data_IF_539908726113
#
_entry.id   IF_539908726113
#
_cell.length_a   1.000
_cell.length_b   1.000
_cell.length_c   1.000
_cell.angle_alpha   90.00
_cell.angle_beta   90.00
_cell.angle_gamma   90.00
#
_symmetry.space_group_name_H-M   'P 1'
#
loop_
_entity.id
_entity.type
_entity.pdbx_description
1 polymer ?
#
# COMPACT_ATOMS: atom_id res chain seq x y z
N UNK A 1 7.57 15.91 12.05
CA UNK A 1 6.68 15.85 10.98
C UNK A 1 4.65 15.76 11.99
N UNK A 2 4.18 16.54 11.70
CA UNK A 2 3.11 16.67 11.97
C UNK A 2 2.00 16.05 11.48
N UNK A 3 1.24 14.92 11.47
CA UNK A 3 0.12 14.81 10.44
C UNK A 3 -1.36 14.73 11.23
N UNK A 4 -2.10 15.19 10.85
CA UNK A 4 -3.66 15.46 11.61
C UNK A 4 -4.81 14.66 10.14
N UNK A 5 -5.17 13.84 11.09
CA UNK A 5 -6.36 13.33 9.84
C UNK A 5 -7.94 13.78 10.82
N UNK A 6 -8.38 14.69 9.89
CA UNK A 6 -9.88 15.01 10.13
C UNK A 6 -10.82 13.79 9.88
N UNK A 7 -10.71 13.00 11.21
CA UNK A 7 -11.76 11.91 10.37
C UNK A 7 -11.75 10.93 11.79
N UNK A 8 -12.17 9.89 11.79
CA UNK A 8 -12.11 8.42 12.48
C UNK A 8 -11.63 7.43 12.07
N UNK A 9 -10.56 6.83 12.60
CA UNK A 9 -10.22 5.51 12.41
C UNK A 9 -10.61 4.77 13.42
N UNK A 10 -10.73 3.15 13.24
CA UNK A 10 -11.30 2.45 14.40
C UNK A 10 -10.44 1.17 13.42
N UNK A 11 -10.02 0.31 14.81
CA UNK A 11 -9.45 -0.99 14.39
C UNK A 11 -8.98 -1.61 15.26
N UNK A 12 -9.07 -2.94 14.85
CA UNK A 12 -8.90 -4.06 16.06
C UNK A 12 -7.66 -4.43 16.00
N UNK A 13 -6.52 -4.70 17.09
CA UNK A 13 -5.41 -5.55 16.95
C UNK A 13 -5.50 -6.67 17.61
N UNK A 14 -5.29 -8.07 16.53
CA UNK A 14 -5.51 -9.02 16.77
C UNK A 14 -4.08 -9.63 17.28
N UNK A 15 -2.89 -8.96 16.77
CA UNK A 15 -1.72 -9.62 17.08
C UNK A 15 -0.46 -8.41 17.04
N UNK A 16 0.29 -8.43 18.30
CA UNK A 16 1.43 -7.54 18.27
C UNK A 16 2.94 -8.44 19.03
N UNK A 17 3.86 -8.23 18.26
CA UNK A 17 4.79 -8.55 18.15
C UNK A 17 6.13 -7.84 18.24
N UNK A 18 6.98 -7.53 19.13
CA UNK A 18 7.91 -6.62 18.34
C UNK A 18 8.92 -7.69 17.44
N UNK A 19 9.24 -9.23 17.61
CA UNK A 19 9.73 -10.15 16.74
C UNK A 19 9.38 -10.39 16.24
N UNK A 20 7.96 -10.43 15.96
CA UNK A 20 7.17 -11.30 15.31
C UNK A 20 5.86 -10.91 14.08
N UNK A 21 5.89 -9.37 14.44
CA UNK A 21 4.71 -8.57 13.54
C UNK A 21 3.59 -8.62 14.32
N UNK A 22 2.99 -7.31 13.46
CA UNK A 22 1.89 -6.66 13.73
C UNK A 22 0.56 -7.23 13.39
N UNK A 23 -0.56 -7.50 13.52
CA UNK A 23 -1.80 -7.38 12.69
C UNK A 23 -3.02 -6.78 12.78
N UNK A 24 -3.60 -6.50 12.40
CA UNK A 24 -5.10 -5.50 12.29
C UNK A 24 -5.68 -6.21 11.89
N UNK A 25 -7.37 -6.21 12.34
CA UNK A 25 -8.52 -6.38 11.47
C UNK A 25 -9.68 -5.54 11.77
N UNK A 26 -10.74 -5.04 11.04
CA UNK A 26 -11.57 -4.62 10.58
C UNK A 26 -10.81 -2.96 10.23
N UNK A 27 -10.33 -2.56 10.02
CA UNK A 27 -9.96 -1.41 9.97
C UNK A 27 -10.66 -0.65 8.90
N UNK A 28 -11.37 0.79 9.62
CA UNK A 28 -12.35 1.24 8.80
C UNK A 28 -11.84 2.67 9.12
N UNK A 29 -11.56 3.77 8.11
CA UNK A 29 -11.59 5.24 8.17
C UNK A 29 -12.79 5.69 7.47
N UNK A 30 -12.78 6.55 8.38
CA UNK A 30 -14.15 7.40 7.99
C UNK A 30 -14.08 9.18 7.93
N UNK A 31 -14.34 9.72 6.80
CA UNK A 31 -14.02 11.33 6.57
C UNK A 31 -15.15 11.58 7.76
N UNK A 32 -15.55 12.71 7.23
CA UNK A 32 -16.06 13.73 8.25
C UNK A 32 -17.61 13.86 8.30
N UNK A 33 -18.44 14.52 9.13
CA UNK A 33 -20.07 14.15 8.40
C UNK A 33 -20.51 14.52 7.00
N UNK A 34 -19.86 15.32 6.23
CA UNK A 34 -19.85 15.70 5.04
C UNK A 34 -20.16 14.95 3.91
N UNK A 35 -19.84 13.69 4.17
CA UNK A 35 -19.89 12.46 3.19
C UNK A 35 -20.86 11.23 4.49
N UNK A 36 -21.72 11.38 5.04
CA UNK A 36 -22.85 10.32 5.14
C UNK A 36 -22.05 9.58 6.42
N UNK A 37 -20.79 9.63 6.97
CA UNK A 37 -19.69 8.64 7.31
C UNK A 37 -19.69 7.47 6.56
N UNK A 38 -19.61 7.65 5.87
CA UNK A 38 -19.21 6.62 4.78
C UNK A 38 -17.77 6.07 4.72
N UNK A 39 -16.69 5.05 5.00
CA UNK A 39 -15.75 4.61 5.10
C UNK A 39 -14.94 5.28 3.52
N UNK A 40 -13.84 5.83 3.76
CA UNK A 40 -12.78 6.37 2.67
C UNK A 40 -12.48 5.47 1.87
N UNK A 41 -12.11 4.49 3.49
CA UNK A 41 -11.22 3.25 3.38
C UNK A 41 -11.73 2.33 4.65
N UNK A 42 -11.56 0.89 4.05
CA UNK A 42 -11.94 0.12 5.27
C UNK A 42 -10.86 -1.06 4.10
N UNK A 43 -10.54 -1.69 5.48
CA UNK A 43 -9.45 -3.48 5.44
C UNK A 43 -9.65 -4.13 6.07
N UNK A 44 -10.44 -5.42 5.60
CA UNK A 44 -10.76 -6.44 6.60
C UNK A 44 -9.08 -7.03 7.78
N UNK A 45 -7.89 -7.24 6.85
CA UNK A 45 -7.03 -7.46 7.74
C UNK A 45 -6.02 -7.25 6.94
N UNK A 46 -4.99 -6.66 7.74
CA UNK A 46 -3.84 -5.87 7.65
C UNK A 46 -2.34 -6.84 8.65
N UNK A 47 -1.67 -7.33 7.66
CA UNK A 47 -0.50 -8.05 8.43
C UNK A 47 0.65 -7.83 8.03
N UNK A 48 1.61 -7.33 8.69
CA UNK A 48 2.74 -7.11 8.42
C UNK A 48 3.70 -8.34 9.63
N UNK A 49 4.05 -9.47 8.86
CA UNK A 49 4.83 -10.59 9.87
C UNK A 49 6.31 -10.03 9.48
N UNK A 50 7.39 -10.08 10.34
CA UNK A 50 8.70 -10.01 10.47
C UNK A 50 9.30 -11.14 11.75
N UNK A 51 10.78 -11.26 11.15
CA UNK A 51 11.62 -12.00 12.21
C UNK A 51 12.77 -11.50 13.07
N UNK A 52 12.87 -10.50 13.36
CA UNK A 52 13.78 -10.05 14.13
C UNK A 52 15.17 -10.79 14.57
N UNK A 53 15.18 -12.04 15.38
CA UNK A 53 15.43 -12.61 15.84
C UNK A 53 16.39 -13.27 15.17
N UNK A 54 16.34 -13.71 13.65
CA UNK A 54 17.63 -13.57 12.23
C UNK A 54 18.05 -12.87 11.76
N UNK A 55 17.91 -11.68 12.30
CA UNK A 55 18.56 -10.41 11.84
C UNK A 55 20.26 -11.16 12.64
N UNK A 56 19.85 -11.35 13.78
CA UNK A 56 21.54 -11.65 14.93
C UNK A 56 22.37 -13.05 13.95
N UNK A 57 21.50 -13.84 12.86
CA UNK A 57 22.19 -15.19 12.26
C UNK A 57 22.41 -14.18 10.74
N UNK A 58 22.62 -12.67 10.95
CA UNK A 58 22.12 -12.33 9.49
C UNK A 58 21.47 -12.39 8.08
N UNK A 59 20.56 -12.75 8.78
CA UNK A 59 19.13 -12.93 7.54
C UNK A 59 17.93 -11.98 8.11
N UNK A 60 18.36 -11.27 7.57
CA UNK A 60 16.82 -10.07 7.68
C UNK A 60 15.70 -10.14 6.42
N UNK A 61 15.03 -11.04 7.08
CA UNK A 61 13.48 -11.28 6.82
C UNK A 61 12.36 -10.16 7.28
N UNK A 62 11.65 -9.85 6.18
CA UNK A 62 10.98 -9.28 5.80
C UNK A 62 9.26 -10.51 5.45
N UNK A 63 8.90 -11.11 6.80
CA UNK A 63 8.25 -12.05 6.08
C UNK A 63 7.49 -12.32 5.19
N UNK A 64 6.92 -11.29 5.67
CA UNK A 64 5.15 -11.04 4.90
C UNK A 64 4.43 -9.93 4.90
N UNK A 65 3.42 -8.88 4.10
CA UNK A 65 2.62 -7.82 4.18
C UNK A 65 1.60 -8.46 3.44
N UNK A 66 0.75 -8.73 4.19
CA UNK A 66 -0.60 -9.16 3.76
C UNK A 66 -2.12 -7.71 3.95
N UNK A 67 -2.57 -7.55 2.78
CA UNK A 67 -3.87 -6.81 2.79
C UNK A 67 -4.79 -7.87 2.05
N UNK A 68 -5.35 -8.11 3.11
CA UNK A 68 -6.97 -8.45 2.74
C UNK A 68 -7.99 -7.55 2.66
N UNK A 69 -8.87 -7.62 1.58
CA UNK A 69 -10.47 -7.12 1.87
C UNK A 69 -10.26 -5.50 1.59
N UNK A 70 -9.15 -4.39 0.31
CA UNK A 70 -9.09 -3.28 0.88
C UNK A 70 -10.09 -2.77 0.23
N UNK A 71 -11.47 -2.08 0.75
CA UNK A 71 -12.04 -1.07 -0.16
C UNK A 71 -11.52 0.13 0.27
N UNK A 72 -12.02 1.10 -1.41
CA UNK A 72 -11.12 2.62 -1.00
C UNK A 72 -12.45 2.72 -1.94
N UNK A 73 -13.21 4.03 -1.40
CA UNK A 73 -13.75 4.33 -2.22
C UNK A 73 -14.06 6.14 -2.25
N UNK A 74 -13.29 6.66 -3.05
CA UNK A 74 -13.51 7.81 -3.64
C UNK A 74 -14.61 8.51 -4.40
N UNK A 75 -15.34 9.46 -3.44
CA UNK A 75 -16.31 10.35 -3.85
C UNK A 75 -15.94 11.80 -4.03
N UNK A 76 -16.06 12.42 -4.94
CA UNK A 76 -16.85 13.73 -5.50
C UNK A 76 -17.74 14.59 -5.31
N UNK A 77 -17.95 15.27 -3.88
CA UNK A 77 -19.49 15.96 -3.79
C UNK A 77 -19.13 17.67 -3.96
N UNK A 78 -19.74 18.37 -4.68
CA UNK A 78 -20.03 19.91 -4.59
C UNK A 78 -18.37 20.31 -4.93
N UNK A 79 -17.48 19.28 -5.85
CA UNK A 79 -16.54 19.94 -6.32
C UNK A 79 -15.14 19.48 -5.45
N UNK A 80 -15.44 18.58 -4.62
CA UNK A 80 -14.45 18.19 -2.91
C UNK A 80 -14.58 16.99 -3.17
N UNK A 81 -13.52 16.23 -2.89
CA UNK A 81 -13.17 14.94 -2.66
C UNK A 81 -12.94 14.67 -0.93
N UNK A 82 -13.70 13.33 -1.01
CA UNK A 82 -13.90 12.31 0.50
C UNK A 82 -12.71 12.83 0.95
N UNK A 83 -11.71 12.15 0.26
CA UNK A 83 -10.10 11.92 0.96
C UNK A 83 -9.47 13.67 1.05
N UNK A 84 -9.89 14.57 0.79
CA UNK A 84 -9.06 15.90 0.82
C UNK A 84 -9.54 16.32 2.10
N UNK A 85 -11.03 16.16 2.84
CA UNK A 85 -11.29 15.97 4.07
C UNK A 85 -10.29 14.99 5.02
N UNK A 86 -10.16 13.93 4.77
CA UNK A 86 -9.10 13.69 5.55
C UNK A 86 -7.73 13.84 5.61
N UNK A 87 -7.25 14.42 5.06
CA UNK A 87 -6.05 14.69 4.61
C UNK A 87 -5.52 16.14 3.97
N UNK A 88 -6.32 17.17 5.30
CA UNK A 88 -5.85 18.46 4.32
C UNK A 88 -4.72 18.85 3.88
N UNK A 89 -4.67 19.42 2.77
CA UNK A 89 -3.22 19.83 2.28
C UNK A 89 -2.28 20.66 3.01
N UNK A 90 -1.14 19.95 3.32
CA UNK A 90 -0.34 21.01 4.30
C UNK A 90 0.35 21.70 3.12
N UNK A 91 0.42 23.20 3.80
CA UNK A 91 0.81 24.26 2.50
C UNK A 91 2.45 23.94 2.73
N UNK A 92 2.74 24.12 1.13
CA UNK A 92 4.33 24.31 0.53
C UNK A 92 5.14 23.21 0.94
N UNK A 93 5.87 22.37 0.19
CA UNK A 93 7.19 21.72 -0.02
C UNK A 93 8.19 22.44 0.41
N UNK A 94 8.26 23.27 1.89
CA UNK A 94 9.81 23.56 1.55
C UNK A 94 10.76 23.02 0.63
N UNK A 95 11.42 24.12 -0.19
CA UNK A 95 12.49 23.80 -1.01
C UNK A 95 13.92 23.41 -0.52
N UNK A 96 13.95 22.33 0.89
CA UNK A 96 15.24 22.15 1.11
C UNK A 96 16.07 21.85 -0.12
N UNK A 97 17.30 23.28 0.18
CA UNK A 97 18.32 22.75 -0.98
C UNK A 97 18.94 21.35 -1.04
N UNK A 98 18.80 20.77 -2.18
CA UNK A 98 19.72 19.28 -2.08
C UNK A 98 21.16 19.83 -2.54
N UNK A 99 22.00 19.85 -1.12
CA UNK A 99 23.31 19.79 -1.00
C UNK A 99 23.58 18.30 -1.80
N UNK A 100 24.71 18.29 -2.51
CA UNK A 100 24.94 16.96 -3.60
C UNK A 100 26.29 16.65 -2.63
N UNK A 101 25.48 15.79 -1.92
CA UNK A 101 26.65 14.49 -1.19
C UNK A 101 27.05 13.39 -2.46
N UNK A 102 28.12 13.16 -2.62
CA UNK A 102 28.45 12.23 -3.55
C UNK A 102 27.55 10.96 -3.90
N UNK A 103 27.49 10.56 -5.02
CA UNK A 103 25.96 9.55 -5.56
C UNK A 103 26.78 8.37 -4.73
N UNK A 104 25.79 7.85 -3.52
CA UNK A 104 26.27 6.76 -3.14
C UNK A 104 25.98 5.22 -4.35
N UNK A 105 27.16 4.72 -4.68
CA UNK A 105 26.94 3.72 -6.05
C UNK A 105 26.70 2.52 -4.82
N UNK A 106 27.06 2.27 -4.09
CA UNK A 106 27.02 1.13 -2.82
C UNK A 106 26.67 1.11 -1.39
N UNK A 107 25.76 -0.13 -1.09
CA UNK A 107 25.64 0.21 0.48
C UNK A 107 26.83 -1.23 0.87
N UNK A 108 27.20 -1.07 1.91
CA UNK A 108 28.02 -2.22 2.64
C UNK A 108 27.42 -2.41 3.78
N UNK A 109 27.23 -4.08 3.60
CA UNK A 109 26.41 -4.38 5.40
C UNK A 109 27.92 -5.16 6.23
N UNK A 110 27.91 -4.67 7.21
CA UNK A 110 29.01 -5.31 8.40
C UNK A 110 28.75 -7.21 7.88
N UNK A 111 27.93 -7.76 8.08
CA UNK A 111 27.70 -9.00 8.02
C UNK A 111 26.77 -9.35 6.36
N UNK A 112 27.04 -10.75 6.15
CA UNK A 112 26.53 -11.12 4.83
C UNK A 112 25.11 -11.37 5.33
N UNK A 113 24.15 -10.50 4.59
CA UNK A 113 22.35 -10.75 4.48
C UNK A 113 21.86 -11.21 3.31
N UNK A 114 20.77 -11.34 3.48
CA UNK A 114 19.56 -12.31 2.96
C UNK A 114 18.38 -11.30 2.95
N UNK A 115 17.93 -10.73 2.05
CA UNK A 115 16.46 -10.61 2.15
C UNK A 115 15.16 -11.39 1.57
N UNK A 116 13.93 -11.23 2.18
CA UNK A 116 13.08 -12.14 1.72
C UNK A 116 11.70 -11.17 2.03
N UNK A 117 11.03 -10.95 0.88
CA UNK A 117 9.24 -10.44 1.02
C UNK A 117 9.12 -11.10 0.40
N UNK A 118 7.46 -11.38 0.94
CA UNK A 118 6.30 -11.84 0.50
C UNK A 118 5.12 -10.64 0.53
N UNK A 119 4.52 -10.27 -0.37
CA UNK A 119 3.22 -9.39 -0.56
C UNK A 119 1.99 -10.26 -1.12
N UNK A 120 0.94 -9.88 0.02
CA UNK A 120 -0.30 -10.62 -0.37
C UNK A 120 -0.96 -9.55 -0.64
N UNK A 121 -1.80 -9.33 -1.78
CA UNK A 121 -2.99 -8.56 -2.24
C UNK A 121 -4.01 -9.39 -2.09
N UNK A 122 -4.95 -9.40 -1.55
CA UNK A 122 -6.32 -9.90 -1.57
C UNK A 122 -7.63 -9.31 -1.75
N UNK A 123 -8.61 -9.80 -2.79
CA UNK A 123 -9.76 -8.78 -3.13
C UNK A 123 -9.98 -7.37 -2.61
N UNK A 124 -8.52 -6.85 -3.36
CA UNK A 124 -8.38 -5.17 -3.55
C UNK A 124 -10.07 -4.94 -4.61
N UNK A 125 -10.50 -3.83 -3.82
CA UNK A 125 -12.04 -2.92 -4.23
C UNK A 125 -11.48 -1.57 -4.28
N UNK A 126 -11.76 -0.19 -5.58
CA UNK A 126 -11.43 0.70 -5.72
C UNK A 126 -12.87 1.17 -6.57
N UNK A 127 -13.01 2.14 -5.85
CA UNK A 127 -14.83 2.89 -6.34
C UNK A 127 -14.11 4.37 -6.50
N UNK A 128 -14.21 4.58 -7.62
CA UNK A 128 -14.13 6.52 -7.71
C UNK A 128 -15.39 6.75 -8.74
N UNK A 129 -16.09 7.73 -7.82
CA UNK A 129 -16.67 8.15 -8.49
C UNK A 129 -16.85 10.00 -8.03
N UNK A 130 -17.45 10.91 -9.24
CA UNK A 130 -17.62 12.39 -9.00
C UNK A 130 -18.97 12.53 -9.39
N UNK A 131 -19.58 13.45 -9.06
CA UNK A 131 -20.69 13.71 -9.06
C UNK A 131 -20.27 15.89 -9.66
N UNK A 132 -19.68 15.72 -10.59
CA UNK A 132 -18.97 16.87 -11.26
C UNK A 132 -20.46 17.69 -11.83
N UNK A 133 -21.21 17.95 -11.75
CA UNK A 133 -22.43 18.79 -12.37
C UNK A 133 -22.74 18.62 -13.48
N UNK A 134 -22.45 19.02 -14.81
CA UNK A 134 -22.74 18.17 -15.96
C UNK A 134 -22.13 17.27 -16.66
N UNK A 135 -20.95 16.75 -15.75
CA UNK A 135 -20.82 15.13 -16.39
C UNK A 135 -20.41 14.10 -14.84
N UNK A 136 -21.39 13.34 -14.47
CA UNK A 136 -20.54 12.22 -13.81
C UNK A 136 -20.06 11.11 -14.53
N UNK A 137 -19.02 10.58 -13.19
CA UNK A 137 -18.00 9.98 -13.95
C UNK A 137 -18.22 8.38 -12.60
N UNK A 138 -17.69 7.14 -13.55
CA UNK A 138 -17.78 6.10 -12.61
C UNK A 138 -16.80 5.02 -13.00
N UNK A 139 -15.57 4.83 -12.29
CA UNK A 139 -14.57 3.73 -12.15
C UNK A 139 -14.33 2.80 -10.89
N UNK A 140 -14.21 1.30 -11.38
CA UNK A 140 -13.80 0.46 -10.83
C UNK A 140 -13.22 -0.49 -10.84
N UNK A 141 -12.48 -1.01 -9.90
CA UNK A 141 -11.41 -2.05 -10.06
C UNK A 141 -12.13 -3.05 -9.13
N UNK A 142 -12.82 -4.08 -9.45
CA UNK A 142 -13.20 -5.43 -8.37
C UNK A 142 -12.35 -6.31 -8.08
N UNK A 143 -12.40 -6.42 -6.72
CA UNK A 143 -11.36 -7.92 -6.82
C UNK A 143 -10.58 -8.24 -6.81
N UNK A 144 -9.26 -7.70 -7.26
CA UNK A 144 -8.06 -7.56 -7.52
C UNK A 144 -7.12 -8.17 -6.86
N UNK A 145 -6.62 -9.40 -7.29
CA UNK A 145 -5.47 -10.01 -6.29
C UNK A 145 -3.79 -10.06 -6.82
N UNK A 146 -3.09 -10.02 -5.82
CA UNK A 146 -1.77 -9.85 -6.48
C UNK A 146 -0.51 -10.86 -5.16
N UNK A 147 -0.47 -11.71 -5.66
CA UNK A 147 0.86 -12.55 -5.00
C UNK A 147 2.22 -12.52 -4.97
N UNK A 148 3.61 -11.26 -4.63
CA UNK A 148 4.70 -11.19 -5.01
C UNK A 148 5.45 -12.17 -3.73
N UNK A 149 6.48 -12.78 -4.62
CA UNK A 149 7.74 -13.09 -3.77
C UNK A 149 8.80 -12.36 -4.43
N UNK A 150 9.75 -12.35 -3.32
CA UNK A 150 11.46 -11.82 -3.81
C UNK A 150 11.87 -12.60 -2.16
N UNK A 151 13.10 -13.20 -3.10
CA UNK A 151 14.13 -13.98 -2.26
C UNK A 151 15.56 -13.39 -3.05
N UNK A 152 16.49 -12.65 -1.60
CA UNK A 152 18.04 -12.64 -2.25
C UNK A 152 18.84 -13.91 -2.07
N UNK A 153 19.95 -14.29 -2.86
CA UNK A 153 20.86 -14.70 -2.07
C UNK A 153 21.43 -14.08 -1.34
N UNK A 154 22.78 -14.69 -0.63
CA UNK A 154 23.37 -13.80 0.87
C UNK A 154 24.25 -12.95 -0.23
N UNK A 155 24.11 -11.56 0.25
CA UNK A 155 24.77 -10.23 -0.15
C UNK A 155 25.68 -9.56 1.34
N UNK A 156 26.95 -8.61 1.00
CA UNK A 156 27.32 -7.80 1.67
C UNK A 156 27.25 -6.13 1.11
N UNK A 157 26.91 -6.51 -0.23
CA UNK A 157 26.72 -5.33 -0.86
C UNK A 157 25.59 -4.47 -1.30
N UNK A 158 24.64 -3.93 -1.53
CA UNK A 158 23.70 -3.43 -2.10
C UNK A 158 24.38 -2.60 -2.98
N UNK A 159 23.81 -2.88 -4.73
CA UNK A 159 24.12 -1.87 -5.77
C UNK A 159 22.84 -0.81 -5.89
N UNK A 160 23.33 0.33 -6.02
CA UNK A 160 22.05 1.40 -6.36
C UNK A 160 22.10 1.54 -7.39
N UNK A 161 22.54 0.36 -8.39
CA UNK A 161 22.37 0.44 -9.80
C UNK A 161 21.52 -0.98 -9.93
N UNK A 162 21.37 -0.98 -11.56
CA UNK A 162 20.67 -2.11 -12.15
C UNK A 162 21.33 -3.83 -12.07
N UNK A 163 22.71 -3.62 -11.27
CA UNK A 163 23.41 -4.52 -10.28
C UNK A 163 22.71 -5.44 -9.50
N UNK A 164 21.34 -4.25 -9.06
CA UNK A 164 20.55 -4.56 -7.94
C UNK A 164 20.01 -6.02 -8.21
N UNK A 165 19.41 -6.48 -9.82
CA UNK A 165 18.64 -7.57 -9.68
C UNK A 165 19.89 -9.04 -9.86
N UNK A 166 21.12 -8.66 -9.70
CA UNK A 166 21.93 -9.98 -9.37
C UNK A 166 21.97 -10.21 -7.92
N UNK A 167 21.49 -9.58 -6.86
CA UNK A 167 21.02 -9.96 -5.60
C UNK A 167 20.07 -10.91 -5.62
N UNK A 168 18.63 -10.95 -7.13
CA UNK A 168 17.74 -11.91 -6.52
C UNK A 168 17.76 -12.86 -7.06
N UNK A 169 17.25 -13.83 -6.20
CA UNK A 169 17.50 -15.01 -6.61
C UNK A 169 16.02 -16.20 -7.19
N UNK A 170 15.22 -15.57 -6.01
CA UNK A 170 13.75 -16.19 -6.65
C UNK A 170 12.81 -14.48 -6.52
N UNK A 171 11.92 -14.46 -7.90
CA UNK A 171 11.33 -13.55 -7.99
C UNK A 171 9.77 -14.50 -8.91
N UNK A 172 8.83 -14.25 -7.62
CA UNK A 172 7.31 -14.84 -8.23
C UNK A 172 6.73 -13.72 -8.33
N UNK A 173 5.87 -13.85 -9.16
CA UNK A 173 4.45 -12.76 -9.66
C UNK A 173 3.08 -13.76 -9.43
N UNK A 174 2.15 -13.72 -9.29
CA UNK A 174 0.55 -13.94 -9.90
C UNK A 174 -0.21 -12.87 -9.50
N UNK A 175 -1.08 -12.64 -10.44
CA UNK A 175 -2.24 -11.58 -10.26
C UNK A 175 -3.30 -12.19 -10.73
N UNK A 176 -4.50 -12.04 -10.16
CA UNK A 176 -5.93 -12.41 -10.38
C UNK A 176 -6.37 -13.85 -10.64
N UNK A 177 -5.63 -14.68 -9.82
CA UNK A 177 -5.47 -16.13 -10.25
C UNK A 177 -6.82 -16.97 -10.52
N UNK A 178 -7.76 -16.48 -10.05
CA UNK A 178 -9.46 -16.96 -9.58
C UNK A 178 -10.58 -16.03 -10.63
N UNK A 179 -9.97 -14.77 -11.26
CA UNK A 179 -11.24 -14.11 -11.76
C UNK A 179 -10.73 -13.84 -13.19
N UNK A 180 -11.87 -14.51 -14.16
CA UNK A 180 -12.12 -14.11 -15.49
C UNK A 180 -12.39 -12.50 -15.57
N UNK A 181 -11.72 -11.52 -16.33
CA UNK A 181 -12.55 -10.25 -16.12
C UNK A 181 -13.57 -10.10 -17.21
N UNK A 182 -14.62 -9.42 -16.72
CA UNK A 182 -16.04 -9.42 -17.49
C UNK A 182 -15.60 -7.92 -17.95
N UNK A 183 -15.54 -7.69 -19.21
CA UNK A 183 -15.55 -5.65 -19.26
C UNK A 183 -16.46 -5.03 -19.28
N UNK A 184 -16.37 -3.59 -18.93
CA UNK A 184 -17.29 -2.48 -18.91
C UNK A 184 -17.21 -1.83 -19.86
N UNK A 185 -19.01 -2.08 -20.10
CA UNK A 185 -19.79 -1.18 -21.13
C UNK A 185 -19.90 -0.03 -20.94
N UNK A 186 -19.11 0.92 -21.95
CA UNK A 186 -19.75 2.38 -21.94
C UNK A 186 -21.17 2.78 -21.94
N UNK A 187 -22.18 2.76 -21.37
CA UNK A 187 -23.76 2.92 -21.61
C UNK A 187 -23.24 4.71 -21.98
N UNK A 188 -23.23 5.29 -23.37
CA UNK A 188 -23.61 6.56 -23.86
C UNK A 188 -24.87 6.94 -23.96
N UNK A 189 -25.81 7.38 -23.22
CA UNK A 189 -26.99 7.71 -23.31
C UNK A 189 -27.16 8.85 -24.63
N UNK A 190 -27.33 8.50 -25.93
CA UNK A 190 -27.70 9.82 -26.31
C UNK A 190 -29.48 10.05 -25.94
N UNK A 191 -29.42 11.82 -25.52
CA UNK A 191 -30.65 12.38 -25.83
C UNK A 191 -32.55 11.93 -26.16
#
# INVERSE_FOLDING_TARGET
MQGSIRGSANFTVTKFSLFYGIAFEDLVLKSDSTFEERPVLSVKELELSYNLPWILLGRAKLSKIAIVGLKIDLRQKSGEWNLSKLFPTSSQPSEEEKTSSSSLEEISTILPVSAYLNLELRDIFVHVSSEAGLSSYKAGLEGFSLAFELDTVRFRKIPLNVRILQLIDVIRFKMNPEKRFESISKIILSR
#
